data_IF_472957661398
#
_entry.id   IF_472957661398
#
_cell.length_a   1.000
_cell.length_b   1.000
_cell.length_c   1.000
_cell.angle_alpha   90.00
_cell.angle_beta   90.00
_cell.angle_gamma   90.00
#
_symmetry.space_group_name_H-M   'P 1'
#
loop_
_entity.id
_entity.type
_entity.pdbx_description
1 polymer ?
#
# COMPACT_ATOMS: atom_id res chain seq x y z
N UNK A 1 -1.15 -7.83 9.28
CA UNK A 1 -0.02 -6.46 9.13
C UNK A 1 1.37 -6.83 9.04
N UNK A 2 1.95 -7.16 7.89
CA UNK A 2 3.53 -7.10 7.92
C UNK A 2 4.49 -5.89 7.52
N UNK A 3 5.31 -5.31 8.05
CA UNK A 3 6.25 -3.83 8.01
C UNK A 3 7.20 -4.97 6.94
N UNK A 4 7.97 -3.73 6.45
CA UNK A 4 9.36 -3.15 5.83
C UNK A 4 10.17 -3.65 6.00
N UNK A 5 10.38 -3.68 7.65
CA UNK A 5 11.40 -4.02 8.51
C UNK A 5 11.21 -5.69 9.30
N UNK A 6 9.81 -6.51 9.40
CA UNK A 6 9.64 -7.72 9.04
C UNK A 6 9.89 -8.60 8.10
N UNK A 7 9.37 -7.70 7.03
CA UNK A 7 9.73 -8.68 5.57
C UNK A 7 11.61 -8.15 5.34
N UNK A 8 12.17 -8.16 6.11
CA UNK A 8 13.96 -7.96 5.91
C UNK A 8 13.81 -7.09 4.29
N UNK A 9 13.03 -5.93 4.20
CA UNK A 9 13.22 -4.85 2.92
C UNK A 9 13.21 -3.62 3.44
N UNK A 10 14.28 -3.06 4.27
CA UNK A 10 14.63 -2.20 4.91
C UNK A 10 15.39 -1.65 4.05
N UNK A 11 15.79 -0.80 3.28
CA UNK A 11 16.53 0.05 2.15
C UNK A 11 16.63 -0.80 0.50
N UNK A 12 15.39 -1.45 0.61
CA UNK A 12 14.56 -1.87 -0.50
C UNK A 12 14.32 -0.89 -1.25
N UNK A 13 14.18 -1.15 -2.55
CA UNK A 13 13.39 0.12 -3.34
C UNK A 13 12.27 -0.01 -3.49
N UNK A 14 11.55 1.13 -3.84
CA UNK A 14 10.00 0.80 -4.25
C UNK A 14 9.36 -0.24 -5.32
N UNK A 15 10.22 -0.13 -6.01
CA UNK A 15 10.10 -1.09 -7.04
C UNK A 15 10.03 -2.80 -6.31
N UNK A 16 11.30 -2.73 -5.53
CA UNK A 16 11.10 -4.18 -4.52
C UNK A 16 10.18 -4.51 -3.56
N UNK A 17 9.31 -3.59 -2.98
CA UNK A 17 8.03 -3.56 -2.18
C UNK A 17 7.27 -3.78 -3.29
N UNK A 18 6.95 -3.42 -4.24
CA UNK A 18 5.67 -3.46 -5.08
C UNK A 18 5.89 -4.92 -5.92
N UNK A 19 7.43 -5.22 -5.94
CA UNK A 19 7.56 -6.88 -6.33
C UNK A 19 6.98 -8.22 -5.15
N UNK A 20 7.36 -7.49 -4.10
CA UNK A 20 7.45 -8.42 -3.14
C UNK A 20 5.65 -8.34 -2.64
N UNK A 21 4.82 -7.54 -2.47
CA UNK A 21 3.50 -7.12 -2.34
C UNK A 21 2.66 -8.01 -3.39
N UNK A 22 3.21 -7.62 -4.73
CA UNK A 22 2.71 -8.28 -5.77
C UNK A 22 2.58 -9.97 -5.61
N UNK A 23 3.50 -10.70 -5.06
CA UNK A 23 3.93 -12.55 -5.13
C UNK A 23 3.47 -12.80 -4.09
N UNK A 24 3.26 -11.87 -2.90
CA UNK A 24 2.23 -12.11 -1.80
C UNK A 24 1.01 -12.10 -1.45
N UNK A 25 0.54 -10.76 -2.59
CA UNK A 25 -0.87 -10.47 -3.24
C UNK A 25 -1.39 -10.00 -1.85
N UNK A 26 -0.12 -8.84 -1.63
CA UNK A 26 -0.41 -7.61 -0.34
C UNK A 26 -0.98 -5.95 -0.95
N UNK A 27 -1.43 -5.59 -0.79
CA UNK A 27 -2.03 -4.52 -0.76
C UNK A 27 -1.31 -3.51 0.13
N UNK A 28 -0.34 -2.38 -0.35
CA UNK A 28 0.79 -1.50 0.08
C UNK A 28 0.11 -0.61 0.72
N UNK A 29 0.25 -0.09 2.15
CA UNK A 29 0.22 0.65 2.75
C UNK A 29 1.26 1.95 2.76
N UNK A 30 1.15 3.22 3.01
CA UNK A 30 2.34 4.14 2.54
C UNK A 30 2.09 5.79 2.49
N UNK A 31 2.56 6.19 3.34
CA UNK A 31 2.65 8.16 2.74
C UNK A 31 3.62 8.72 1.90
N UNK A 32 4.65 7.68 1.15
CA UNK A 32 5.24 8.04 0.26
C UNK A 32 4.41 8.11 -1.06
N UNK A 33 4.87 9.65 -1.89
CA UNK A 33 4.13 9.68 -2.95
C UNK A 33 4.96 9.12 -4.25
N UNK A 34 5.94 8.68 -3.94
CA UNK A 34 6.94 7.93 -4.91
C UNK A 34 6.15 6.53 -5.61
N UNK A 35 5.18 6.19 -4.53
CA UNK A 35 4.06 5.03 -4.62
C UNK A 35 2.84 5.54 -5.82
N UNK A 36 2.60 6.67 -5.52
CA UNK A 36 1.69 7.14 -6.48
C UNK A 36 2.44 7.45 -7.93
N UNK A 37 3.52 7.91 -8.12
CA UNK A 37 4.50 7.96 -9.22
C UNK A 37 4.47 6.50 -10.22
N UNK A 38 4.87 5.66 -9.42
CA UNK A 38 4.93 4.29 -9.75
C UNK A 38 3.51 4.15 -10.49
N UNK A 39 2.78 3.91 -10.00
CA UNK A 39 1.46 3.89 -10.14
C UNK A 39 0.71 4.60 -11.80
N UNK A 40 0.58 5.58 -11.65
CA UNK A 40 0.51 6.99 -12.59
C UNK A 40 1.59 6.15 -13.84
N UNK A 41 3.08 5.79 -13.51
CA UNK A 41 3.43 5.25 -14.96
C UNK A 41 3.05 3.78 -15.20
N UNK A 42 1.96 3.75 -14.70
CA UNK A 42 1.55 1.60 -14.79
C UNK A 42 2.39 0.58 -14.47
N UNK A 43 2.69 1.15 -13.55
CA UNK A 43 3.19 -0.08 -12.69
C UNK A 43 2.29 -1.05 -12.15
N UNK A 44 2.01 -2.36 -12.42
CA UNK A 44 1.08 -3.45 -11.42
C UNK A 44 1.45 -3.89 -10.19
N UNK A 45 0.33 -3.54 -9.11
CA UNK A 45 -0.03 -3.55 -7.87
C UNK A 45 -1.17 -4.59 -7.90
N UNK A 46 -1.38 -5.16 -6.53
CA UNK A 46 -1.94 -6.03 -6.01
C UNK A 46 -3.74 -4.06 -4.95
N UNK A 47 -2.48 -3.57 -5.09
CA UNK A 47 -3.41 -2.09 -3.93
C UNK A 47 -2.21 -1.31 -3.42
N UNK A 48 -3.03 -0.20 -3.79
CA UNK A 48 -1.72 0.87 -2.24
C UNK A 48 -2.89 2.20 -2.14
N UNK A 49 -3.09 2.01 -0.59
CA UNK A 49 -3.67 2.77 0.16
C UNK A 49 -2.55 3.63 0.76
N UNK A 50 -3.21 5.00 0.33
CA UNK A 50 -2.28 6.16 0.39
C UNK A 50 -2.89 7.27 2.04
N UNK A 51 -1.63 7.46 2.71
CA UNK A 51 -2.20 8.46 4.14
C UNK A 51 -1.30 9.65 3.12
N UNK A 52 -1.70 10.96 3.44
CA UNK A 52 -0.61 12.44 3.69
C UNK A 52 0.04 11.95 4.51
N UNK A 53 1.30 12.63 4.75
CA UNK A 53 2.43 12.34 5.55
C UNK A 53 1.09 13.23 7.54
N UNK A 54 1.75 13.24 8.43
CA UNK A 54 0.83 13.38 9.66
C UNK A 54 -0.72 13.28 9.99
N UNK A 55 -0.96 12.07 9.13
CA UNK A 55 -2.48 11.55 9.12
C UNK A 55 -2.59 10.98 10.77
N UNK A 56 -3.16 11.17 11.81
CA UNK A 56 -2.87 10.52 12.82
C UNK A 56 -3.32 9.45 13.06
N UNK A 57 -2.38 8.27 13.75
CA UNK A 57 -2.28 7.22 13.60
C UNK A 57 -3.60 6.51 13.64
N UNK A 58 -4.26 6.76 14.73
CA UNK A 58 -5.31 6.32 14.87
C UNK A 58 -6.40 6.27 14.33
N UNK A 59 -6.45 7.72 13.10
CA UNK A 59 -7.21 7.74 11.61
C UNK A 59 -6.82 6.56 10.86
N UNK A 60 -5.56 6.36 10.27
CA UNK A 60 -4.90 5.35 9.77
C UNK A 60 -5.33 3.87 10.06
N UNK A 61 -5.60 3.92 11.23
CA UNK A 61 -5.33 1.98 12.01
C UNK A 61 -7.41 2.02 11.76
N UNK A 62 -8.44 2.99 11.80
CA UNK A 62 -9.38 2.77 11.44
C UNK A 62 -9.83 2.56 10.51
N UNK A 63 -9.06 3.48 9.55
CA UNK A 63 -9.74 3.70 8.01
C UNK A 63 -8.90 2.31 7.01
N UNK A 64 -7.92 2.05 7.42
CA UNK A 64 -7.29 0.85 7.19
C UNK A 64 -8.33 -0.45 7.37
N UNK A 65 -9.22 -0.11 9.05
CA UNK A 65 -9.89 -1.59 9.49
C UNK A 65 -11.11 -1.75 8.35
N UNK A 66 -11.92 -0.18 8.12
CA UNK A 66 -12.56 -0.15 7.84
C UNK A 66 -12.82 -0.73 5.97
N UNK A 67 -11.79 -0.40 5.23
CA UNK A 67 -11.14 -0.66 3.98
C UNK A 67 -11.48 -2.40 3.84
N UNK A 68 -10.35 -3.03 4.99
CA UNK A 68 -10.61 -4.18 4.89
C UNK A 68 -11.70 -5.10 4.78
N UNK A 69 -12.69 -4.67 5.69
CA UNK A 69 -14.10 -5.18 5.90
C UNK A 69 -14.87 -4.66 4.40
N UNK A 70 -15.07 -4.26 3.43
CA UNK A 70 -15.54 -3.68 2.51
C UNK A 70 -15.03 -3.71 1.02
N UNK A 71 -13.70 -3.48 0.84
CA UNK A 71 -13.30 -3.97 -0.21
C UNK A 71 -12.55 -5.31 -0.32
N UNK A 72 -12.30 -5.58 -1.42
CA UNK A 72 -11.70 -7.44 -2.16
C UNK A 72 -10.79 -7.16 -2.92
N UNK A 73 -10.03 -7.71 -3.18
CA UNK A 73 -8.78 -7.91 -4.32
C UNK A 73 -9.12 -7.49 -5.19
N UNK A 74 -10.44 -7.87 -5.99
CA UNK A 74 -10.98 -7.04 -7.29
C UNK A 74 -10.80 -5.77 -7.47
N UNK A 75 -11.46 -5.21 -6.59
CA UNK A 75 -11.75 -3.33 -5.77
C UNK A 75 -9.89 -3.07 -6.07
N UNK A 76 -9.22 -3.64 -5.31
CA UNK A 76 -8.00 -2.87 -5.34
C UNK A 76 -7.03 -3.54 -6.25
N UNK A 77 -6.85 -4.49 -6.63
CA UNK A 77 -5.95 -3.89 -8.04
C UNK A 77 -5.76 -3.28 -9.29
N UNK A 78 -4.95 -2.95 -8.95
CA UNK A 78 -4.25 -1.50 -9.32
C UNK A 78 -4.85 -0.50 -9.30
N UNK A 79 -5.52 -0.45 -8.28
CA UNK A 79 -5.88 0.59 -7.47
C UNK A 79 -5.70 1.48 -6.50
N UNK A 80 -5.83 2.78 -6.26
CA UNK A 80 -4.86 3.67 -5.02
C UNK A 80 -6.43 4.11 -4.35
N UNK A 81 -6.64 3.70 -3.29
CA UNK A 81 -7.40 4.29 -2.38
C UNK A 81 -6.78 5.35 -1.27
N UNK A 82 -7.36 6.32 -1.27
CA UNK A 82 -7.19 7.63 -0.23
C UNK A 82 -7.48 7.37 1.06
N UNK A 83 -6.19 7.87 2.33
CA UNK A 83 -7.04 8.19 3.48
C UNK A 83 -7.64 9.16 4.20
#
# INVERSE_FOLDING_TARGET
MLTIKEAGMLGATDTDHIALAKKEGRVIFTQDVDFLRLHAKGTEHCGIVYAQQQTPIGEIIRCLTLLHQILDYNDMQNHIEFL
#
